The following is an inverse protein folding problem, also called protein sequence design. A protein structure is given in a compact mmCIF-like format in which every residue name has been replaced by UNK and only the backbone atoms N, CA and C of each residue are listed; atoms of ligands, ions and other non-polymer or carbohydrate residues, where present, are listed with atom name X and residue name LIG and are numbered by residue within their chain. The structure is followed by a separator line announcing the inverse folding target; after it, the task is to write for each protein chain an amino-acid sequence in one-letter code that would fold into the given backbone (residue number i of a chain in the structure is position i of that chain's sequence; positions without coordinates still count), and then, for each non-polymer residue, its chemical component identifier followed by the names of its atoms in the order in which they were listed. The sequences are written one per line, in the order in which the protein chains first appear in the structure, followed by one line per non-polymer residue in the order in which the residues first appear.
data_IF_945609376331
#
_entry.id   IF_945609376331
#
_cell.length_a   1.000
_cell.length_b   1.000
_cell.length_c   1.000
_cell.angle_alpha   90.00
_cell.angle_beta   90.00
_cell.angle_gamma   90.00
#
_symmetry.space_group_name_H-M   'P 1'
#
loop_
_entity.id
_entity.type
_entity.pdbx_description
1 polymer ?
#
# COMPACT_ATOMS: atom_id res chain seq x y z
N UNK A 1 27.01 -17.76 17.24
CA UNK A 1 27.38 -16.97 16.05
C UNK A 1 26.71 -15.43 16.04
N UNK A 2 25.50 -15.64 17.00
CA UNK A 2 24.36 -14.19 16.92
C UNK A 2 25.05 -12.62 17.08
N UNK A 3 26.07 -13.02 17.72
CA UNK A 3 26.73 -11.91 18.99
C UNK A 3 27.92 -10.72 18.35
N UNK A 4 28.37 -11.49 17.23
CA UNK A 4 30.18 -11.05 16.86
C UNK A 4 29.58 -9.94 15.39
N UNK A 5 28.31 -9.32 15.08
CA UNK A 5 27.66 -8.80 13.57
C UNK A 5 28.51 -7.19 14.56
N UNK A 6 27.80 -6.75 15.39
CA UNK A 6 27.68 -5.13 16.25
C UNK A 6 29.29 -5.33 16.71
N UNK A 7 29.87 -6.28 16.95
CA UNK A 7 31.14 -5.66 17.84
C UNK A 7 32.12 -5.51 16.41
N UNK A 8 31.64 -6.60 16.01
CA UNK A 8 32.89 -6.15 14.69
C UNK A 8 33.12 -4.94 13.88
N UNK A 9 31.75 -4.48 13.50
CA UNK A 9 31.42 -3.60 13.24
C UNK A 9 31.50 -2.06 13.80
N UNK A 10 31.88 -2.59 15.02
CA UNK A 10 32.26 -1.16 16.12
C UNK A 10 33.80 -1.11 15.98
N UNK A 11 34.82 -2.26 16.19
CA UNK A 11 36.18 -2.71 15.63
C UNK A 11 35.99 -2.41 14.55
N UNK A 12 35.47 -2.04 13.49
CA UNK A 12 36.05 -1.93 12.13
C UNK A 12 36.09 -0.33 11.76
N UNK A 13 35.16 -0.14 12.41
CA UNK A 13 35.19 1.72 12.81
C UNK A 13 35.96 2.39 13.70
N UNK A 14 36.42 1.26 14.76
CA UNK A 14 37.67 1.97 15.75
C UNK A 14 39.22 1.68 14.82
N UNK A 15 39.25 0.68 13.96
CA UNK A 15 40.30 0.51 13.24
C UNK A 15 40.08 1.44 12.41
N UNK A 16 39.30 2.39 11.58
CA UNK A 16 39.15 3.14 10.33
C UNK A 16 39.51 4.32 11.13
N UNK A 17 39.33 5.24 12.18
CA UNK A 17 39.46 6.34 12.87
C UNK A 17 40.76 6.15 13.87
N UNK A 18 41.00 5.09 14.63
CA UNK A 18 42.16 5.10 15.92
C UNK A 18 41.41 5.66 17.19
N UNK A 19 40.20 6.03 16.42
CA UNK A 19 39.58 7.01 18.00
C UNK A 19 38.07 6.47 18.36
N UNK A 20 37.95 6.16 19.45
CA UNK A 20 36.66 5.68 20.12
C UNK A 20 35.71 6.49 20.00
N UNK A 21 35.85 8.37 20.25
CA UNK A 21 35.18 9.36 20.18
C UNK A 21 34.42 8.79 18.60
N UNK A 22 35.52 9.17 17.53
CA UNK A 22 34.97 9.32 16.12
C UNK A 22 34.07 7.92 15.55
N UNK A 23 34.59 6.66 16.47
CA UNK A 23 33.39 5.52 15.59
C UNK A 23 32.49 5.96 16.39
N UNK A 24 32.47 6.06 17.36
CA UNK A 24 30.84 6.68 18.15
C UNK A 24 29.98 7.61 17.21
N UNK A 25 30.67 8.60 16.69
CA UNK A 25 30.25 9.40 16.02
C UNK A 25 29.52 8.77 14.74
N UNK A 26 30.51 8.08 14.06
CA UNK A 26 30.19 7.24 12.75
C UNK A 26 29.04 6.52 12.72
N UNK A 27 29.08 5.70 13.98
CA UNK A 27 27.81 4.62 14.21
C UNK A 27 26.75 5.56 15.01
N UNK A 28 26.39 6.85 15.40
CA UNK A 28 25.76 7.01 16.03
C UNK A 28 25.22 6.49 17.29
N UNK A 29 26.84 6.34 18.16
CA UNK A 29 26.62 5.48 19.63
C UNK A 29 27.34 6.61 20.37
N UNK A 30 27.10 6.10 22.00
CA UNK A 30 28.21 6.60 22.65
C UNK A 30 29.11 6.30 22.59
N UNK A 31 30.10 6.80 23.08
CA UNK A 31 31.70 6.45 23.61
C UNK A 31 31.72 5.51 24.44
N UNK A 32 30.85 5.03 25.46
CA UNK A 32 30.78 4.25 26.42
C UNK A 32 30.14 2.86 25.68
N UNK A 33 29.20 2.89 24.71
CA UNK A 33 28.74 1.68 24.18
C UNK A 33 29.69 0.91 23.15
N UNK A 34 30.74 1.76 22.21
CA UNK A 34 31.64 1.49 21.59
C UNK A 34 32.61 0.82 22.48
N UNK A 35 33.08 1.53 23.23
CA UNK A 35 33.97 1.01 24.44
C UNK A 35 33.20 -0.12 25.15
N UNK A 36 32.21 -0.50 25.52
CA UNK A 36 31.30 -1.47 26.17
C UNK A 36 31.99 -3.19 24.76
N UNK A 37 31.40 -2.67 23.48
CA UNK A 37 31.46 -3.30 22.51
C UNK A 37 32.66 -3.79 22.20
N UNK A 38 33.50 -3.53 22.35
CA UNK A 38 34.87 -3.84 21.92
C UNK A 38 35.60 -4.87 22.68
N UNK A 39 35.22 -4.27 24.47
CA UNK A 39 35.71 -5.08 25.43
C UNK A 39 35.04 -6.24 24.45
N UNK A 40 33.60 -6.58 24.99
CA UNK A 40 32.63 -7.54 24.57
C UNK A 40 33.89 -8.43 23.29
N UNK A 41 34.11 -7.93 22.43
CA UNK A 41 34.47 -8.64 21.45
C UNK A 41 36.01 -9.11 21.71
N UNK A 42 36.66 -8.35 22.36
CA UNK A 42 38.31 -8.42 22.91
C UNK A 42 37.73 -10.10 23.83
N UNK A 43 36.53 -10.40 24.34
CA UNK A 43 36.59 -11.23 25.86
C UNK A 43 35.84 -12.70 25.07
N UNK A 44 35.64 -12.48 23.72
CA UNK A 44 34.62 -13.36 22.94
C UNK A 44 36.28 -14.21 22.36
N UNK A 45 36.79 -12.85 21.98
CA UNK A 45 37.91 -13.62 20.95
C UNK A 45 39.07 -13.94 21.77
N UNK A 46 39.26 -13.82 22.72
CA UNK A 46 40.15 -14.18 23.90
C UNK A 46 41.40 -13.61 23.70
N UNK A 47 41.76 -12.32 23.16
CA UNK A 47 42.94 -11.33 23.00
C UNK A 47 42.59 -9.58 23.27
N UNK A 48 43.40 -9.11 23.30
CA UNK A 48 43.51 -7.87 23.32
C UNK A 48 43.55 -7.20 21.49
N UNK A 49 42.50 -6.32 21.27
CA UNK A 49 43.00 -5.93 19.53
C UNK A 49 43.54 -4.81 20.05
N UNK A 50 43.00 -3.71 20.89
CA UNK A 50 43.63 -2.49 21.37
C UNK A 50 43.99 -2.16 22.51
N UNK A 51 45.32 -1.40 21.86
CA UNK A 51 46.09 -0.74 23.91
C UNK A 51 45.48 0.82 23.32
N UNK A 52 44.97 1.36 24.75
CA UNK A 52 44.74 2.50 25.32
C UNK A 52 45.50 3.47 26.06
N UNK A 53 46.40 4.12 25.62
CA UNK A 53 47.29 5.19 26.47
C UNK A 53 46.19 6.23 26.58
N UNK A 54 46.94 6.98 27.36
CA UNK A 54 46.14 8.18 27.97
C UNK A 54 46.11 9.64 26.56
N UNK A 55 47.10 9.12 25.35
CA UNK A 55 47.14 10.11 24.36
C UNK A 55 46.59 9.35 22.82
N UNK A 56 46.67 8.24 23.30
CA UNK A 56 46.39 7.47 21.81
C UNK A 56 45.96 6.08 21.68
N UNK A 57 44.81 5.72 20.95
CA UNK A 57 44.40 4.22 20.30
C UNK A 57 45.60 3.44 19.38
N UNK A 58 46.00 2.44 19.91
CA UNK A 58 47.01 1.60 19.16
C UNK A 58 46.39 0.16 18.76
N UNK A 59 46.41 -0.32 17.62
CA UNK A 59 46.28 -1.85 17.80
C UNK A 59 47.51 -2.23 18.11
N UNK A 60 46.95 -3.63 19.08
CA UNK A 60 47.88 -4.99 19.10
C UNK A 60 48.37 -5.87 17.67
N UNK A 61 48.66 -6.59 17.84
CA UNK A 61 49.66 -7.42 16.68
C UNK A 61 48.50 -8.19 16.08
N UNK A 62 47.25 -9.12 17.10
CA UNK A 62 46.34 -9.33 16.91
C UNK A 62 45.23 -8.14 16.51
N UNK A 63 45.21 -7.25 16.58
CA UNK A 63 44.07 -6.10 16.09
C UNK A 63 44.51 -5.54 14.62
N UNK A 64 46.34 -5.60 14.28
CA UNK A 64 46.51 -4.89 12.94
C UNK A 64 46.12 -6.57 12.32
N UNK A 65 46.42 -7.99 12.67
CA UNK A 65 45.92 -8.93 12.00
C UNK A 65 44.41 -9.47 11.98
N UNK A 66 43.30 -8.42 12.47
CA UNK A 66 42.26 -8.63 12.27
C UNK A 66 41.46 -7.48 11.66
N UNK A 67 42.23 -6.07 11.82
CA UNK A 67 41.62 -5.14 11.42
C UNK A 67 41.03 -5.22 9.78
N UNK A 68 42.40 -6.25 8.63
CA UNK A 68 41.52 -5.84 7.44
C UNK A 68 40.30 -6.33 7.28
N UNK A 69 40.04 -7.67 8.02
CA UNK A 69 38.75 -8.40 7.49
C UNK A 69 37.94 -7.76 8.19
N UNK A 70 37.94 -6.78 9.02
CA UNK A 70 36.84 -6.16 9.78
C UNK A 70 36.15 -5.28 8.90
N UNK A 71 37.32 -4.61 8.50
CA UNK A 71 37.63 -3.31 7.41
C UNK A 71 36.71 -3.76 6.25
N UNK A 72 36.83 -4.94 5.39
CA UNK A 72 36.81 -5.82 4.53
C UNK A 72 34.61 -5.88 5.05
N UNK A 73 34.68 -6.45 6.12
CA UNK A 73 33.33 -6.77 6.24
C UNK A 73 32.44 -5.62 6.14
N UNK A 74 32.84 -4.52 6.90
CA UNK A 74 32.27 -3.58 7.14
C UNK A 74 31.78 -2.61 5.94
N UNK A 75 33.26 -2.60 4.66
CA UNK A 75 32.56 -2.56 3.40
C UNK A 75 31.48 -3.30 2.65
N UNK A 76 31.76 -4.64 2.78
CA UNK A 76 30.30 -5.45 2.09
C UNK A 76 28.89 -4.89 2.99
N UNK A 77 28.69 -4.76 4.11
CA UNK A 77 27.85 -4.47 4.38
C UNK A 77 27.39 -2.91 4.40
N UNK A 78 28.50 -2.03 4.10
CA UNK A 78 28.22 -0.69 3.04
C UNK A 78 27.45 -0.89 1.90
N UNK A 79 28.16 -1.71 1.11
CA UNK A 79 27.83 -2.01 -0.76
C UNK A 79 26.72 -2.93 -0.37
N UNK A 80 25.96 -3.74 0.50
CA UNK A 80 25.03 -4.54 0.53
C UNK A 80 23.98 -3.06 0.82
N UNK A 81 23.66 -2.30 2.16
CA UNK A 81 22.85 -1.30 1.71
C UNK A 81 22.87 -0.15 1.20
N UNK A 82 24.31 0.06 0.57
CA UNK A 82 23.97 1.06 -1.32
C UNK A 82 23.25 0.20 -2.04
N UNK A 83 23.34 -1.14 -2.44
CA UNK A 83 22.58 -1.70 -3.54
C UNK A 83 21.30 -1.99 -3.07
N UNK A 84 20.75 -2.44 -1.94
CA UNK A 84 19.52 -2.55 -1.35
C UNK A 84 18.86 -1.09 -1.54
N UNK A 85 19.28 0.35 -1.50
CA UNK A 85 18.76 1.49 -0.95
C UNK A 85 18.45 1.49 -2.85
N UNK A 86 19.64 1.37 -3.55
CA UNK A 86 19.63 1.99 -4.99
C UNK A 86 18.93 1.28 -5.85
N UNK A 87 18.71 -0.60 -5.54
CA UNK A 87 17.36 -1.44 -6.00
C UNK A 87 16.18 -0.81 -5.57
N UNK A 88 15.74 0.38 -4.47
CA UNK A 88 14.81 0.81 -3.98
C UNK A 88 14.03 2.05 -4.85
N UNK A 89 15.21 2.58 -5.32
CA UNK A 89 15.03 4.21 -6.37
C UNK A 89 14.41 3.70 -6.90
N UNK A 90 13.94 2.39 -8.30
CA UNK A 90 13.34 2.51 -9.00
C UNK A 90 12.30 1.67 -8.63
N UNK A 91 11.10 2.32 -8.14
CA UNK A 91 9.69 0.94 -7.93
C UNK A 91 9.23 0.14 -9.46
N UNK A 92 9.52 -0.94 -9.16
CA UNK A 92 9.65 -1.87 -10.55
C UNK A 92 8.81 -2.90 -10.12
N UNK A 93 8.47 -4.07 -11.25
CA UNK A 93 7.83 -5.01 -10.89
C UNK A 93 6.73 -5.14 -10.60
N UNK A 94 5.84 -6.18 -10.88
CA UNK A 94 4.31 -6.94 -10.43
C UNK A 94 4.05 -6.29 -9.09
N UNK A 95 2.63 -5.50 -9.54
CA UNK A 95 2.23 -4.62 -8.47
C UNK A 95 0.39 -5.09 -9.20
N UNK A 96 -0.12 -5.98 -7.65
CA UNK A 96 -1.56 -6.90 -8.22
C UNK A 96 -2.93 -5.88 -7.30
N UNK A 97 -3.51 -5.69 -7.74
CA UNK A 97 -4.63 -5.21 -7.08
C UNK A 97 -5.98 -5.67 -7.59
N UNK A 98 -6.81 -6.01 -6.40
CA UNK A 98 -8.04 -6.61 -6.83
C UNK A 98 -9.19 -5.21 -6.40
N UNK A 99 -10.45 -5.15 -6.75
CA UNK A 99 -11.21 -4.55 -6.48
C UNK A 99 -12.82 -4.71 -7.64
N UNK A 100 -14.01 -4.02 -6.32
CA UNK A 100 -15.54 -4.76 -7.21
C UNK A 100 -15.63 -4.26 -8.71
N UNK A 101 -15.98 -5.00 -9.85
CA UNK A 101 -16.29 -4.49 -11.17
C UNK A 101 -16.52 -2.91 -11.37
N UNK A 102 -17.57 -2.39 -10.64
CA UNK A 102 -18.11 -1.13 -10.33
C UNK A 102 -16.65 -0.04 -10.89
N UNK A 103 -15.89 0.18 -9.46
CA UNK A 103 -14.58 0.73 -9.09
C UNK A 103 -13.91 0.53 -10.49
N UNK A 104 -13.57 -0.61 -11.14
CA UNK A 104 -12.63 -1.28 -12.22
C UNK A 104 -12.77 -0.98 -13.55
N UNK A 105 -14.11 -0.57 -13.56
CA UNK A 105 -15.35 -0.11 -14.93
C UNK A 105 -15.17 1.08 -15.13
N UNK A 106 -15.15 2.37 -14.23
CA UNK A 106 -15.61 3.63 -13.73
C UNK A 106 -14.39 4.60 -13.97
N UNK A 107 -14.01 4.96 -12.24
CA UNK A 107 -13.23 5.84 -11.73
C UNK A 107 -11.83 5.34 -12.18
N UNK A 108 -11.63 4.05 -12.04
CA UNK A 108 -10.13 2.96 -11.74
C UNK A 108 -9.58 3.55 -12.86
N UNK A 109 -9.77 3.60 -14.30
CA UNK A 109 -9.15 3.59 -15.61
C UNK A 109 -8.32 5.39 -15.47
N UNK A 110 -8.88 6.50 -15.03
CA UNK A 110 -8.21 7.45 -14.86
C UNK A 110 -7.39 7.24 -13.81
N UNK A 111 -7.01 6.49 -12.75
CA UNK A 111 -6.28 6.72 -11.46
C UNK A 111 -4.90 5.56 -12.26
N UNK A 112 -4.94 4.19 -13.16
CA UNK A 112 -4.14 3.75 -14.13
C UNK A 112 -2.92 4.32 -15.10
N UNK A 113 -4.23 5.11 -15.49
CA UNK A 113 -3.01 6.24 -16.69
C UNK A 113 -2.07 6.66 -16.05
N UNK A 114 -2.67 7.80 -14.90
CA UNK A 114 -1.49 8.24 -14.40
C UNK A 114 -0.31 7.29 -12.81
N UNK A 115 -1.12 6.27 -12.94
CA UNK A 115 0.12 5.42 -11.87
C UNK A 115 0.92 4.85 -13.50
N UNK A 116 0.72 4.31 -14.21
CA UNK A 116 1.55 4.00 -15.37
C UNK A 116 2.65 5.24 -15.69
N UNK A 117 2.37 6.33 -15.54
CA UNK A 117 2.66 7.60 -16.00
C UNK A 117 4.13 7.67 -15.18
N UNK A 118 3.77 7.82 -13.68
CA UNK A 118 4.26 7.83 -12.25
C UNK A 118 5.14 6.15 -12.52
N UNK A 119 5.03 5.61 -12.43
CA UNK A 119 5.67 4.49 -12.25
C UNK A 119 5.58 3.35 -13.40
N UNK A 120 6.54 3.78 -14.60
CA UNK A 120 6.49 3.32 -15.70
C UNK A 120 6.88 1.70 -15.67
N UNK A 121 7.68 1.38 -14.61
CA UNK A 121 8.75 0.09 -14.49
C UNK A 121 7.64 -0.79 -13.85
N UNK A 122 6.18 -0.57 -13.48
CA UNK A 122 5.39 -1.54 -12.57
C UNK A 122 4.51 -2.36 -13.52
N UNK A 123 4.51 -3.65 -13.51
CA UNK A 123 3.31 -4.07 -14.39
C UNK A 123 1.94 -4.12 -13.15
N UNK A 124 1.23 -3.74 -13.94
CA UNK A 124 -0.20 -3.84 -12.77
C UNK A 124 -1.04 -4.76 -13.25
N UNK A 125 -1.32 -5.42 -12.27
CA UNK A 125 -2.17 -7.05 -12.71
C UNK A 125 -3.17 -6.64 -12.02
N UNK A 126 -4.51 -5.88 -12.57
CA UNK A 126 -5.66 -6.04 -12.40
C UNK A 126 -6.64 -6.98 -12.39
N UNK A 127 -7.09 -7.27 -10.94
CA UNK A 127 -8.42 -8.40 -11.07
C UNK A 127 -9.75 -7.62 -10.48
N UNK A 128 -10.99 -7.88 -10.79
CA UNK A 128 -12.11 -7.27 -10.64
C UNK A 128 -13.23 -8.59 -9.93
N UNK A 129 -13.50 -8.31 -8.71
CA UNK A 129 -14.05 -9.34 -8.36
C UNK A 129 -15.57 -8.76 -6.80
N UNK A 130 -16.74 -9.16 -6.88
CA UNK A 130 -17.27 -8.75 -6.26
C UNK A 130 -17.63 -9.60 -5.11
N UNK A 131 -16.46 -10.43 -4.94
CA UNK A 131 -16.31 -11.49 -3.79
C UNK A 131 -15.61 -10.55 -3.05
N UNK A 132 -15.04 -11.00 -1.55
CA UNK A 132 -14.15 -10.83 -0.41
C UNK A 132 -13.34 -11.85 -0.89
N UNK A 133 -12.15 -11.56 -1.10
CA UNK A 133 -11.03 -12.45 -1.41
C UNK A 133 -9.94 -12.09 -0.34
N UNK A 134 -8.91 -13.08 -0.15
CA UNK A 134 -8.75 -13.34 0.97
C UNK A 134 -6.67 -12.86 0.47
N UNK A 135 -6.64 -11.72 1.16
CA UNK A 135 -5.46 -11.16 0.03
C UNK A 135 -4.07 -11.69 0.53
N UNK A 136 -3.87 -12.20 1.46
CA UNK A 136 -2.50 -13.15 1.81
C UNK A 136 -3.00 -14.50 0.90
N UNK A 137 -3.70 -14.72 0.74
CA UNK A 137 -3.94 -16.52 -0.11
C UNK A 137 -3.81 -16.03 -1.39
N UNK A 138 -4.21 -14.93 -2.22
CA UNK A 138 -4.33 -14.95 -3.52
C UNK A 138 -2.98 -14.19 -3.74
N UNK A 139 -2.36 -13.61 -3.15
CA UNK A 139 -0.53 -12.99 -3.24
C UNK A 139 -1.13 -11.96 -3.83
N UNK A 140 -2.40 -11.02 -3.51
CA UNK A 140 -2.93 -9.40 -3.96
C UNK A 140 -2.05 -8.51 -3.11
N UNK A 141 -1.43 -7.72 -3.32
CA UNK A 141 -0.65 -6.50 -2.85
C UNK A 141 -1.53 -5.69 -2.44
N UNK A 142 -2.82 -5.21 -2.92
CA UNK A 142 -3.50 -4.65 -2.37
C UNK A 142 -5.10 -4.44 -2.74
N UNK A 143 -5.77 -4.07 -2.06
CA UNK A 143 -7.77 -3.98 -2.52
C UNK A 143 -8.22 -2.88 -2.41
N UNK A 144 -9.02 -2.46 -3.40
CA UNK A 144 -10.68 -1.46 -3.10
C UNK A 144 -11.58 -2.24 -2.84
N UNK A 145 -11.80 -2.08 -1.72
CA UNK A 145 -13.09 -2.34 -0.58
C UNK A 145 -14.29 -1.48 -0.55
N UNK A 146 -15.49 -1.96 -0.71
CA UNK A 146 -16.92 -1.36 -0.22
C UNK A 146 -17.16 -1.80 0.86
N UNK A 147 -17.58 -0.74 1.51
CA UNK A 147 -18.20 -1.27 2.83
C UNK A 147 -17.07 -1.45 3.92
N UNK A 148 -17.54 -1.32 5.17
CA UNK A 148 -16.36 -2.14 6.30
C UNK A 148 -15.36 -3.27 6.09
N UNK A 149 -14.46 -3.12 6.28
CA UNK A 149 -13.45 -4.13 5.98
C UNK A 149 -13.04 -4.20 7.65
N UNK A 150 -13.75 -5.84 7.94
CA UNK A 150 -13.07 -6.54 8.74
C UNK A 150 -12.24 -7.87 8.88
N UNK A 151 -10.82 -7.44 9.09
CA UNK A 151 -10.14 -8.38 9.16
C UNK A 151 -9.14 -7.83 9.65
N UNK A 152 -8.75 -8.54 11.00
CA UNK A 152 -7.15 -7.87 11.91
C UNK A 152 -5.89 -8.55 11.32
N UNK A 153 -5.96 -8.91 10.21
CA UNK A 153 -4.34 -9.16 9.68
C UNK A 153 -4.27 -7.94 8.36
N UNK A 154 -5.47 -7.33 8.24
CA UNK A 154 -5.18 -5.92 6.71
C UNK A 154 -5.43 -4.53 7.48
N UNK A 155 -4.37 -3.82 6.70
CA UNK A 155 -4.42 -2.17 7.05
C UNK A 155 -5.38 -1.91 6.05
N UNK A 156 -6.63 -0.94 6.74
CA UNK A 156 -7.61 -0.11 5.81
C UNK A 156 -7.61 1.10 5.85
N UNK A 157 -7.36 1.78 5.30
CA UNK A 157 -7.56 3.38 4.63
C UNK A 157 -8.80 3.87 4.02
N UNK A 158 -10.02 4.53 5.15
CA UNK A 158 -11.17 4.75 4.47
C UNK A 158 -10.54 6.00 4.01
N UNK A 159 -11.25 6.27 2.14
CA UNK A 159 -10.57 7.06 1.00
C UNK A 159 -12.07 8.04 0.49
N UNK A 160 -13.09 7.89 1.52
CA UNK A 160 -14.03 8.45 1.23
C UNK A 160 -15.39 7.99 1.85
N UNK A 161 -16.28 8.84 1.23
CA UNK A 161 -18.24 8.38 1.45
C UNK A 161 -18.78 8.40 0.09
N UNK A 162 -19.62 7.63 -0.23
CA UNK A 162 -20.53 7.29 -1.08
C UNK A 162 -22.09 7.15 -1.13
N UNK A 163 -22.92 7.33 -1.15
CA UNK A 163 -24.33 7.38 -1.99
C UNK A 163 -24.78 6.42 -2.83
N UNK A 164 -25.78 5.53 -2.69
CA UNK A 164 -26.57 5.52 -3.97
C UNK A 164 -27.05 5.96 -4.38
N UNK A 165 -27.71 6.04 -6.17
CA UNK A 165 -28.54 7.01 -6.13
C UNK A 165 -29.33 6.27 -7.10
N UNK A 166 -30.99 7.05 -7.06
CA UNK A 166 -31.40 6.26 -8.45
C UNK A 166 -31.55 7.10 -9.34
N UNK A 167 -31.26 6.67 -10.67
CA UNK A 167 -30.96 7.31 -11.92
C UNK A 167 -32.34 6.48 -13.14
N UNK A 168 -32.36 7.01 -14.11
CA UNK A 168 -33.74 7.29 -14.83
C UNK A 168 -32.81 7.81 -16.43
N UNK A 169 -33.19 7.61 -17.62
CA UNK A 169 -32.82 8.30 -18.69
C UNK A 169 -34.19 9.16 -19.33
N UNK A 170 -34.35 9.76 -20.61
CA UNK A 170 -35.65 10.54 -20.56
C UNK A 170 -36.86 9.82 -21.01
N UNK A 171 -36.29 8.44 -21.32
CA UNK A 171 -37.57 7.64 -21.91
C UNK A 171 -38.00 6.73 -20.70
N UNK A 172 -37.19 6.77 -19.56
CA UNK A 172 -37.99 5.40 -18.46
C UNK A 172 -37.91 6.57 -17.12
N UNK A 173 -37.85 7.90 -16.92
CA UNK A 173 -38.30 8.22 -15.82
C UNK A 173 -39.40 7.74 -15.09
N UNK A 174 -40.76 7.62 -15.80
CA UNK A 174 -41.76 7.17 -15.42
C UNK A 174 -42.29 5.59 -15.19
N UNK A 175 -41.10 4.90 -15.54
CA UNK A 175 -41.37 3.53 -15.29
C UNK A 175 -41.97 3.08 -13.76
N UNK A 176 -41.97 1.99 -13.81
CA UNK A 176 -42.46 1.17 -12.63
C UNK A 176 -41.63 -0.04 -12.65
N UNK A 177 -40.69 -0.05 -13.61
CA UNK A 177 -39.60 -1.55 -13.49
C UNK A 177 -38.01 -0.75 -12.60
N UNK A 178 -38.01 -1.57 -11.35
CA UNK A 178 -36.76 -1.09 -10.83
C UNK A 178 -35.35 -2.12 -11.22
N UNK A 179 -34.11 -1.65 -11.51
CA UNK A 179 -33.06 -2.82 -11.92
C UNK A 179 -32.27 -2.54 -10.78
N UNK A 180 -31.83 -3.19 -10.02
CA UNK A 180 -31.18 -2.90 -8.56
C UNK A 180 -30.43 -4.38 -8.81
N UNK A 181 -29.07 -3.81 -7.81
CA UNK A 181 -27.91 -5.23 -7.52
C UNK A 181 -28.33 -6.07 -6.83
N UNK A 182 -28.06 -7.42 -7.41
CA UNK A 182 -28.52 -8.80 -6.51
C UNK A 182 -28.22 -8.73 -5.08
N UNK A 183 -27.51 -8.06 -4.57
CA UNK A 183 -26.58 -8.34 -3.19
C UNK A 183 -26.89 -7.05 -3.15
N UNK A 184 -28.04 -5.79 -2.74
CA UNK A 184 -27.83 -4.55 -2.23
C UNK A 184 -28.25 -4.61 -0.98
N UNK A 185 -27.73 -3.69 -0.17
CA UNK A 185 -28.60 -4.17 1.53
C UNK A 185 -29.57 -3.34 1.64
N UNK A 186 -30.07 -2.59 0.72
CA UNK A 186 -31.89 -1.79 1.22
C UNK A 186 -32.37 -2.57 -0.05
N UNK A 187 -31.94 -3.54 -0.77
CA UNK A 187 -32.91 -4.17 -1.86
C UNK A 187 -34.30 -4.30 -1.52
N UNK A 188 -34.76 -5.43 -0.20
CA UNK A 188 -35.82 -5.05 0.11
C UNK A 188 -36.82 -4.35 0.30
N UNK A 189 -36.49 -3.27 0.98
CA UNK A 189 -37.32 -1.84 1.34
C UNK A 189 -37.34 -1.29 -0.08
N UNK A 190 -36.19 -0.86 -1.01
CA UNK A 190 -36.68 -0.03 -2.27
C UNK A 190 -37.19 -0.49 -3.20
N UNK A 191 -37.36 -2.07 -3.18
CA UNK A 191 -38.10 -2.50 -4.19
C UNK A 191 -39.56 -2.49 -3.79
N UNK A 192 -40.33 -2.33 -2.39
CA UNK A 192 -41.62 -2.38 -2.42
C UNK A 192 -42.12 -0.89 -2.69
N UNK A 193 -41.68 -0.36 -3.29
CA UNK A 193 -42.39 1.00 -4.15
C UNK A 193 -42.57 0.52 -5.85
N UNK A 194 -42.20 -0.58 -6.28
CA UNK A 194 -42.00 -0.74 -7.75
C UNK A 194 -42.49 -2.21 -8.02
N UNK A 195 -43.64 -2.11 -8.90
CA UNK A 195 -44.62 -3.51 -9.33
C UNK A 195 -43.48 -4.53 -9.94
N UNK A 196 -42.47 -4.12 -10.93
CA UNK A 196 -41.72 -5.12 -11.63
C UNK A 196 -39.94 -4.53 -10.91
N UNK A 197 -39.45 -5.79 -10.89
CA UNK A 197 -37.87 -6.00 -10.44
C UNK A 197 -36.99 -6.63 -11.15
N UNK A 198 -36.01 -5.98 -11.35
CA UNK A 198 -34.78 -7.12 -12.45
C UNK A 198 -33.59 -7.14 -11.36
N UNK A 199 -33.44 -8.21 -11.39
CA UNK A 199 -32.11 -8.05 -10.19
C UNK A 199 -30.93 -8.34 -11.45
N UNK A 200 -29.57 -7.54 -11.40
CA UNK A 200 -28.49 -7.67 -11.52
C UNK A 200 -27.15 -7.76 -10.71
N UNK A 201 -26.34 -8.86 -11.34
CA UNK A 201 -25.05 -8.89 -10.52
C UNK A 201 -24.13 -7.94 -10.66
N UNK A 202 -24.12 -7.55 -12.08
CA UNK A 202 -22.72 -6.46 -12.22
C UNK A 202 -23.33 -5.02 -12.47
N UNK A 203 -22.85 -4.34 -11.93
CA UNK A 203 -23.35 -2.81 -11.60
C UNK A 203 -23.28 -1.53 -13.14
N UNK A 204 -22.39 -2.57 -14.42
CA UNK A 204 -22.27 -2.09 -15.21
C UNK A 204 -23.41 -2.60 -16.17
N UNK A 205 -23.30 -3.50 -16.41
CA UNK A 205 -24.95 -4.06 -16.94
C UNK A 205 -25.91 -3.68 -16.50
N UNK A 206 -26.15 -3.46 -15.13
CA UNK A 206 -27.14 -2.50 -15.08
C UNK A 206 -27.46 -1.46 -15.26
N UNK A 207 -26.04 -0.60 -15.45
CA UNK A 207 -25.69 0.87 -15.93
C UNK A 207 -26.94 0.90 -17.33
N UNK A 208 -25.81 0.33 -18.32
CA UNK A 208 -26.32 -0.06 -19.31
C UNK A 208 -27.54 -0.39 -19.85
N UNK A 209 -28.58 -1.22 -18.70
CA UNK A 209 -29.95 -1.37 -18.76
C UNK A 209 -30.64 -0.09 -18.82
N UNK A 210 -30.18 0.92 -17.52
CA UNK A 210 -30.91 2.14 -17.81
C UNK A 210 -30.45 2.96 -18.96
N UNK A 211 -29.59 2.65 -19.87
CA UNK A 211 -29.37 3.64 -20.86
C UNK A 211 -30.47 3.11 -21.56
N UNK A 212 -30.81 1.90 -22.12
CA UNK A 212 -31.01 1.50 -22.84
C UNK A 212 -33.02 1.79 -22.58
N UNK A 213 -33.37 2.35 -21.26
CA UNK A 213 -34.46 2.83 -21.11
C UNK A 213 -35.21 1.45 -20.72
N UNK A 214 -34.62 0.44 -19.92
CA UNK A 214 -35.50 -0.78 -19.48
C UNK A 214 -36.16 -0.31 -18.41
N UNK A 215 -35.49 0.17 -17.15
CA UNK A 215 -36.39 0.28 -16.29
C UNK A 215 -35.92 1.86 -14.91
N UNK A 216 -35.46 2.03 -14.25
CA UNK A 216 -35.25 3.13 -13.08
C UNK A 216 -34.02 1.82 -12.58
N UNK A 217 -32.25 2.59 -12.42
CA UNK A 217 -31.45 1.57 -11.89
C UNK A 217 -31.26 2.62 -10.44
N UNK A 218 -31.03 1.65 -9.44
CA UNK A 218 -30.19 2.05 -8.41
C UNK A 218 -28.88 1.70 -8.16
N UNK A 219 -27.76 2.80 -7.99
CA UNK A 219 -26.28 2.34 -8.33
C UNK A 219 -25.47 3.54 -7.62
N UNK A 220 -24.23 3.13 -7.17
CA UNK A 220 -23.10 3.91 -6.07
C UNK A 220 -23.19 5.57 -7.47
N UNK A 221 -22.92 6.62 -6.63
CA UNK A 221 -23.28 7.91 -7.03
C UNK A 221 -21.88 7.82 -7.45
N UNK A 222 -21.06 7.17 -7.44
CA UNK A 222 -19.18 7.26 -8.33
C UNK A 222 -19.33 7.05 -9.74
N UNK A 223 -20.42 6.09 -9.91
CA UNK A 223 -20.47 5.92 -10.95
C UNK A 223 -20.81 6.76 -12.21
N UNK A 224 -21.38 7.83 -11.97
CA UNK A 224 -21.73 8.96 -12.32
C UNK A 224 -20.67 10.01 -12.49
N UNK A 225 -19.44 9.57 -12.38
CA UNK A 225 -18.43 10.54 -12.34
C UNK A 225 -17.48 10.30 -13.69
N UNK A 226 -17.84 9.15 -14.13
CA UNK A 226 -17.15 9.30 -15.65
C UNK A 226 -18.62 10.20 -16.74
N UNK A 227 -17.71 10.89 -17.54
CA UNK A 227 -18.27 12.44 -18.39
C UNK A 227 -19.26 11.36 -19.10
N UNK A 228 -18.98 9.97 -19.35
CA UNK A 228 -19.78 9.11 -20.33
C UNK A 228 -21.54 9.17 -20.12
N UNK A 229 -21.52 9.10 -18.42
CA UNK A 229 -23.21 8.63 -18.00
C UNK A 229 -23.41 9.85 -17.78
N UNK A 230 -22.87 11.25 -17.59
CA UNK A 230 -23.63 12.46 -17.04
C UNK A 230 -24.61 12.88 -17.99
N UNK A 231 -24.53 13.08 -19.09
CA UNK A 231 -25.66 14.05 -20.42
C UNK A 231 -26.66 12.41 -20.69
N UNK A 232 -26.46 11.66 -20.59
CA UNK A 232 -27.40 10.43 -20.78
C UNK A 232 -28.32 9.81 -19.32
N UNK A 233 -28.37 10.41 -17.93
CA UNK A 233 -28.58 9.76 -16.92
C UNK A 233 -29.03 10.67 -16.43
N UNK A 234 -30.35 10.84 -15.54
CA UNK A 234 -31.00 11.62 -14.40
C UNK A 234 -30.55 11.19 -13.15
N UNK A 235 -29.76 12.01 -12.19
CA UNK A 235 -30.36 11.38 -10.78
C UNK A 235 -32.20 11.67 -10.24
N UNK A 236 -33.02 10.38 -9.89
CA UNK A 236 -34.45 11.41 -9.87
C UNK A 236 -34.29 11.20 -8.06
N UNK A 237 -33.49 10.34 -7.31
CA UNK A 237 -33.69 10.72 -5.97
C UNK A 237 -32.11 9.91 -5.58
N UNK A 238 -31.74 10.59 -4.32
CA UNK A 238 -30.44 10.24 -3.58
C UNK A 238 -31.25 9.60 -2.18
N UNK A 239 -30.20 8.09 -1.80
CA UNK A 239 -30.35 7.62 -0.90
C UNK A 239 -29.95 8.19 0.55
N UNK A 240 -30.03 8.41 1.30
CA UNK A 240 -29.40 8.65 2.58
C UNK A 240 -28.43 8.17 3.16
N UNK A 241 -28.24 6.78 2.96
CA UNK A 241 -27.62 5.92 3.88
C UNK A 241 -26.27 5.77 2.98
N UNK A 242 -25.17 6.30 3.53
CA UNK A 242 -23.75 6.90 3.68
C UNK A 242 -22.99 5.37 3.51
N UNK A 243 -22.29 5.13 2.38
CA UNK A 243 -20.96 3.86 1.97
C UNK A 243 -20.00 4.26 2.39
N UNK A 244 -19.30 3.70 2.88
CA UNK A 244 -17.23 3.95 2.85
C UNK A 244 -16.77 3.10 1.63
N UNK A 245 -15.54 3.65 1.34
CA UNK A 245 -14.86 3.05 0.44
C UNK A 245 -13.63 3.58 0.89
N UNK A 246 -12.65 1.48 0.81
CA UNK A 246 -11.46 1.71 1.47
C UNK A 246 -10.28 1.19 0.60
N UNK A 247 -8.94 1.34 1.09
CA UNK A 247 -7.89 0.94 0.63
C UNK A 247 -7.35 -0.27 1.52
N UNK A 248 -7.33 -1.40 0.98
CA UNK A 248 -6.59 -1.98 2.33
C UNK A 248 -5.30 -2.81 1.70
N UNK A 249 -4.68 -3.46 2.25
CA UNK A 249 -3.63 -4.62 2.24
C UNK A 249 -3.24 -5.31 3.42
N UNK A 250 -2.31 -6.12 3.10
CA UNK A 250 -1.85 -7.03 4.14
C UNK A 250 -1.18 -6.11 5.22
N UNK A 251 -1.12 -6.27 6.27
CA UNK A 251 -0.15 -6.17 7.26
C UNK A 251 1.64 -6.49 7.28
N UNK A 252 2.21 -5.53 6.74
CA UNK A 252 3.71 -5.58 7.10
C UNK A 252 4.68 -4.64 8.04
N UNK A 253 5.72 -5.28 8.29
CA UNK A 253 6.00 -4.09 8.92
C UNK A 253 7.43 -4.78 8.95
N UNK A 254 8.75 -4.32 8.05
CA UNK A 254 8.27 -2.46 7.72
C UNK A 254 7.62 -2.46 6.75
N UNK A 255 6.77 -1.47 6.35
CA UNK A 255 5.74 -2.13 5.00
C UNK A 255 7.09 -1.47 3.79
N UNK A 256 7.18 -2.47 2.68
CA UNK A 256 7.23 -2.05 1.49
C UNK A 256 7.24 -0.69 0.98
N UNK A 257 8.46 -0.32 0.40
CA UNK A 257 8.04 0.99 -0.14
C UNK A 257 7.36 1.04 -1.17
N UNK A 258 7.36 0.27 -2.40
CA UNK A 258 6.49 0.18 -3.07
C UNK A 258 4.95 -0.16 -3.54
N UNK A 259 4.47 -1.07 -2.24
CA UNK A 259 3.46 -0.71 -1.82
C UNK A 259 2.80 0.61 -0.87
N UNK A 260 3.88 1.16 -0.02
CA UNK A 260 3.38 2.47 0.79
C UNK A 260 3.27 3.57 -0.55
N UNK A 261 4.17 3.61 -1.07
CA UNK A 261 3.72 4.78 -2.57
C UNK A 261 2.64 4.01 -2.62
N UNK A 262 2.52 3.48 -4.18
CA UNK A 262 1.80 3.22 -4.70
C UNK A 262 0.01 2.93 -3.66
N UNK A 263 -0.03 2.39 -2.87
CA UNK A 263 -0.92 2.72 -1.85
C UNK A 263 -1.62 4.08 -1.44
N UNK A 264 -0.81 4.90 -1.32
CA UNK A 264 -0.72 6.11 -0.82
C UNK A 264 -1.32 7.37 -1.95
N UNK A 265 -0.68 7.30 -3.27
CA UNK A 265 -1.17 7.56 -4.57
C UNK A 265 -2.63 7.14 -4.75
N UNK A 266 -2.99 6.35 -4.74
CA UNK A 266 -4.68 5.62 -5.23
C UNK A 266 -5.17 5.97 -4.06
N UNK A 267 -4.77 6.35 -2.98
CA UNK A 267 -5.92 6.70 -1.68
C UNK A 267 -5.79 8.37 -2.20
N UNK A 268 -4.71 9.12 -2.69
CA UNK A 268 -5.03 10.34 -3.13
C UNK A 268 -6.19 10.43 -4.02
N UNK A 269 -5.63 9.78 -4.75
CA UNK A 269 -6.44 10.10 -6.31
C UNK A 269 -8.38 9.82 -6.05
N UNK A 270 -8.17 8.53 -5.47
CA UNK A 270 -9.81 8.41 -5.00
C UNK A 270 -10.31 9.05 -3.88
N UNK A 271 -9.61 9.60 -2.94
CA UNK A 271 -10.14 10.76 -2.07
C UNK A 271 -10.58 12.18 -2.72
N UNK A 272 -9.43 12.32 -3.68
CA UNK A 272 -10.15 13.70 -5.21
C UNK A 272 -11.65 13.48 -5.49
N UNK A 273 -11.32 12.21 -6.14
CA UNK A 273 -12.74 11.49 -7.01
C UNK A 273 -14.21 11.37 -5.90
N UNK A 274 -14.03 11.19 -4.91
CA UNK A 274 -15.22 10.83 -4.23
C UNK A 274 -15.56 12.52 -3.09
N UNK A 275 -14.39 12.87 -2.95
CA UNK A 275 -14.45 14.61 -2.46
C UNK A 275 -14.96 15.82 -3.61
N UNK A 276 -15.01 15.71 -4.77
CA UNK A 276 -15.77 16.47 -5.83
C UNK A 276 -17.36 16.55 -5.71
N UNK A 277 -17.95 17.25 -5.35
CA UNK A 277 -19.15 17.96 -5.28
C UNK A 277 -20.08 17.99 -6.36
#
# INVERSE_FOLDING_TARGET
MEWLNSELINFAAICKHLSLTEAAKELGKSKAQVSRQLAMLETALGVTLVHRTTRKLVLTDHGKSISPLALETLSKLQELNYRARSLSDCISGKFKITMPNSIASSIFGSILRKLQERYPAVIFEISSSNKVENLLESNVDMAIRLNDVIDDNLIAHKVGNYNDVLISNDSNEKSSTLLIYKNHSNKEEIRKNYCDVIEVDNTSILLNFVEQGVGLGVIPNYLLKDSSHQELLKVTHTFSTEKSMYVAYPYQNPLPRKLAEISSFIRLELTAILGEK
#
